data_IF_167678779401
#
_entry.id   IF_167678779401
#
_cell.length_a   1.000
_cell.length_b   1.000
_cell.length_c   1.000
_cell.angle_alpha   90.00
_cell.angle_beta   90.00
_cell.angle_gamma   90.00
#
_symmetry.space_group_name_H-M   'P 1'
#
loop_
_entity.id
_entity.type
_entity.pdbx_description
1 polymer ?
#
# COMPACT_ATOMS: atom_id res chain seq x y z
N UNK A 1 11.66 -31.89 -28.76
CA UNK A 1 11.08 -31.84 -27.47
C UNK A 1 9.69 -32.69 -28.12
N UNK A 2 9.34 -33.02 -27.17
CA UNK A 2 7.69 -33.52 -27.00
C UNK A 2 6.82 -32.82 -26.78
N UNK A 3 6.24 -32.69 -27.40
CA UNK A 3 5.01 -31.98 -27.68
C UNK A 3 4.18 -31.46 -25.97
N UNK A 4 4.28 -32.62 -25.20
CA UNK A 4 3.63 -32.31 -23.86
C UNK A 4 4.73 -32.09 -22.93
N UNK A 5 5.86 -31.76 -23.43
CA UNK A 5 6.64 -30.63 -22.23
C UNK A 5 7.27 -29.49 -22.09
N UNK A 6 6.39 -28.95 -23.01
CA UNK A 6 6.33 -27.62 -23.80
C UNK A 6 6.09 -26.54 -22.65
N UNK A 7 4.87 -26.80 -22.33
CA UNK A 7 4.18 -26.11 -21.30
C UNK A 7 5.27 -25.83 -20.05
N UNK A 8 5.61 -27.02 -19.24
CA UNK A 8 6.41 -27.24 -17.90
C UNK A 8 7.43 -26.64 -18.48
N UNK A 9 8.31 -26.82 -19.89
CA UNK A 9 9.79 -26.24 -19.81
C UNK A 9 9.65 -24.79 -19.74
N UNK A 10 8.44 -24.15 -20.55
CA UNK A 10 8.79 -22.72 -20.93
C UNK A 10 8.51 -22.32 -19.47
N UNK A 11 7.37 -22.82 -18.51
CA UNK A 11 6.82 -22.07 -17.21
C UNK A 11 8.13 -22.30 -16.25
N UNK A 12 8.65 -23.15 -16.63
CA UNK A 12 10.26 -23.14 -15.55
C UNK A 12 11.32 -22.36 -16.03
N UNK A 13 10.98 -22.39 -17.16
CA UNK A 13 12.37 -21.61 -17.89
C UNK A 13 12.04 -19.83 -17.54
N UNK A 14 10.75 -19.73 -17.56
CA UNK A 14 10.09 -18.68 -17.75
C UNK A 14 10.40 -17.77 -15.94
N UNK A 15 10.11 -18.35 -15.07
CA UNK A 15 10.17 -18.01 -13.86
C UNK A 15 11.30 -18.32 -13.40
N UNK A 16 12.36 -19.13 -13.86
CA UNK A 16 13.91 -19.71 -13.12
C UNK A 16 14.71 -18.73 -13.94
N UNK A 17 14.75 -18.50 -15.03
CA UNK A 17 16.17 -18.07 -15.96
C UNK A 17 16.00 -16.49 -16.67
N UNK A 18 14.43 -16.69 -17.06
CA UNK A 18 13.99 -15.30 -17.76
C UNK A 18 13.47 -13.80 -16.23
N UNK A 19 12.58 -14.50 -15.61
CA UNK A 19 12.36 -13.83 -14.49
C UNK A 19 13.32 -13.04 -13.35
N UNK A 20 14.12 -14.33 -12.81
CA UNK A 20 15.35 -14.30 -11.85
C UNK A 20 16.47 -13.50 -12.32
N UNK A 21 16.55 -14.17 -13.56
CA UNK A 21 18.10 -13.94 -14.38
C UNK A 21 17.98 -12.67 -15.14
N UNK A 22 17.33 -12.67 -16.14
CA UNK A 22 17.38 -11.58 -17.43
C UNK A 22 16.58 -10.42 -16.98
N UNK A 23 15.69 -10.73 -16.13
CA UNK A 23 14.83 -9.20 -15.98
C UNK A 23 15.48 -9.00 -14.03
N UNK A 24 15.18 -9.58 -13.51
CA UNK A 24 16.21 -9.42 -12.29
C UNK A 24 15.01 -9.17 -11.19
N UNK A 25 13.90 -10.06 -11.52
CA UNK A 25 12.58 -9.68 -10.94
C UNK A 25 12.76 -10.18 -9.01
N UNK A 26 11.86 -9.30 -8.83
CA UNK A 26 11.82 -9.79 -6.71
C UNK A 26 11.65 -11.11 -6.89
N UNK A 27 12.08 -11.74 -5.42
CA UNK A 27 11.24 -12.92 -5.38
C UNK A 27 9.62 -13.46 -5.15
N UNK A 28 9.21 -11.90 -4.33
CA UNK A 28 7.68 -11.85 -4.03
C UNK A 28 7.22 -11.36 -5.75
N UNK A 29 7.73 -11.27 -6.30
CA UNK A 29 7.04 -11.11 -8.10
C UNK A 29 6.88 -12.47 -8.96
N UNK A 30 8.04 -13.58 -8.72
CA UNK A 30 8.24 -14.62 -8.90
C UNK A 30 7.01 -15.63 -8.08
N UNK A 31 7.10 -15.53 -6.83
CA UNK A 31 6.25 -16.19 -6.63
C UNK A 31 4.98 -15.97 -6.60
N UNK A 32 4.46 -14.72 -6.88
CA UNK A 32 3.10 -14.08 -7.12
C UNK A 32 2.80 -14.68 -8.72
N UNK A 33 3.72 -14.82 -9.45
CA UNK A 33 3.64 -15.15 -10.42
C UNK A 33 3.40 -16.91 -10.83
N UNK A 34 4.49 -17.40 -10.03
CA UNK A 34 4.53 -18.99 -9.52
C UNK A 34 2.86 -19.41 -8.90
N UNK A 35 2.48 -18.75 -7.97
CA UNK A 35 0.92 -18.99 -7.59
C UNK A 35 -0.03 -18.83 -8.92
N UNK A 36 0.36 -17.91 -9.89
CA UNK A 36 -0.86 -17.84 -10.72
C UNK A 36 -0.92 -18.83 -11.28
N UNK A 37 0.69 -19.77 -11.86
CA UNK A 37 0.61 -21.25 -12.97
C UNK A 37 0.26 -22.30 -11.77
N UNK A 38 -0.07 -22.15 -10.58
CA UNK A 38 -0.21 -22.91 -9.54
C UNK A 38 -2.11 -23.36 -9.56
N UNK A 39 -2.44 -22.27 -9.58
CA UNK A 39 -4.02 -21.90 -10.51
C UNK A 39 -4.28 -22.19 -11.46
N UNK A 40 -3.44 -22.12 -12.56
CA UNK A 40 -4.01 -22.40 -13.87
C UNK A 40 -3.82 -23.88 -14.25
N UNK A 41 -2.86 -24.46 -13.61
CA UNK A 41 -2.66 -26.13 -13.51
C UNK A 41 -3.77 -26.64 -13.04
N UNK A 42 -4.30 -25.98 -11.67
CA UNK A 42 -5.65 -26.37 -10.86
C UNK A 42 -6.96 -26.20 -11.64
N UNK A 43 -7.05 -25.31 -12.54
CA UNK A 43 -8.00 -25.00 -13.52
C UNK A 43 -8.34 -25.84 -14.52
N UNK A 44 -7.26 -26.36 -15.30
CA UNK A 44 -7.00 -27.35 -16.09
C UNK A 44 -7.59 -28.71 -15.55
N UNK A 45 -7.07 -28.65 -14.49
CA UNK A 45 -7.05 -30.22 -14.06
C UNK A 45 -8.61 -30.30 -13.50
N UNK A 46 -9.33 -29.36 -12.93
CA UNK A 46 -10.51 -29.58 -12.64
C UNK A 46 -11.28 -29.19 -13.05
N UNK A 47 -11.38 -28.46 -14.31
CA UNK A 47 -12.48 -28.03 -15.37
C UNK A 47 -12.30 -28.67 -16.61
N UNK A 48 -11.37 -28.45 -16.81
CA UNK A 48 -10.88 -29.31 -18.30
C UNK A 48 -10.40 -30.25 -18.46
N UNK A 49 -10.77 -31.21 -17.18
CA UNK A 49 -10.19 -32.65 -16.72
C UNK A 49 -8.89 -33.44 -17.57
N UNK A 50 -7.65 -31.83 -18.00
CA UNK A 50 -6.58 -31.90 -18.26
C UNK A 50 -5.73 -32.30 -17.09
N UNK A 51 -5.06 -33.27 -17.33
CA UNK A 51 -3.66 -33.88 -16.27
C UNK A 51 -2.83 -32.35 -16.24
N UNK A 52 -2.01 -32.20 -15.14
CA UNK A 52 -0.59 -31.24 -15.17
C UNK A 52 0.24 -31.07 -16.14
N UNK A 53 0.57 -32.62 -16.58
CA UNK A 53 1.65 -33.09 -17.15
C UNK A 53 1.19 -33.49 -18.51
N UNK A 54 -0.30 -32.83 -19.15
CA UNK A 54 -0.62 -33.27 -20.49
C UNK A 54 -0.83 -31.85 -21.69
N UNK A 55 -0.87 -30.83 -20.11
CA UNK A 55 -1.02 -29.31 -21.04
C UNK A 55 0.32 -29.18 -21.50
N UNK A 56 -0.31 -28.55 -22.65
CA UNK A 56 0.92 -28.17 -23.91
C UNK A 56 0.41 -26.34 -23.91
N UNK A 57 1.43 -26.04 -25.10
CA UNK A 57 0.55 -24.86 -25.29
C UNK A 57 -0.11 -24.59 -26.35
N UNK A 58 -0.62 -25.44 -26.83
CA UNK A 58 -1.91 -25.51 -27.88
C UNK A 58 -3.20 -25.34 -26.81
N UNK A 59 -3.32 -25.73 -25.36
CA UNK A 59 -4.11 -25.48 -24.57
C UNK A 59 -4.14 -24.37 -23.79
N UNK A 60 -3.37 -23.35 -24.68
CA UNK A 60 -3.12 -22.18 -24.02
C UNK A 60 -3.52 -21.12 -25.11
N UNK A 61 -5.16 -21.11 -25.37
CA UNK A 61 -6.13 -20.43 -25.83
C UNK A 61 -6.87 -19.65 -25.26
N UNK A 62 -7.08 -17.94 -26.14
CA UNK A 62 -8.16 -16.84 -25.58
C UNK A 62 -9.09 -17.53 -25.04
N UNK A 63 -9.71 -18.26 -24.75
CA UNK A 63 -10.96 -19.28 -24.38
C UNK A 63 -10.59 -19.81 -23.08
N UNK A 64 -9.52 -20.19 -23.45
CA UNK A 64 -9.51 -21.25 -22.05
C UNK A 64 -8.95 -20.09 -21.23
N UNK A 65 -8.10 -19.07 -21.46
CA UNK A 65 -7.51 -17.90 -20.23
C UNK A 65 -8.53 -17.16 -20.15
N UNK A 66 -9.79 -16.68 -20.48
CA UNK A 66 -10.95 -16.41 -20.24
C UNK A 66 -11.51 -17.01 -19.23
N UNK A 67 -12.25 -18.36 -19.70
CA UNK A 67 -12.48 -19.05 -18.47
C UNK A 67 -11.94 -19.78 -17.36
N UNK A 68 -10.80 -19.42 -17.25
CA UNK A 68 -9.70 -19.62 -15.89
C UNK A 68 -10.09 -18.03 -14.74
N UNK A 69 -10.16 -17.26 -16.21
CA UNK A 69 -10.16 -15.74 -14.80
C UNK A 69 -11.46 -15.73 -14.56
N UNK A 70 -12.96 -15.99 -15.32
CA UNK A 70 -13.97 -16.34 -15.35
C UNK A 70 -14.36 -17.18 -13.68
N UNK A 71 -13.60 -18.56 -13.57
CA UNK A 71 -13.00 -19.56 -12.73
C UNK A 71 -12.84 -18.80 -11.42
N UNK A 72 -11.73 -18.23 -11.70
CA UNK A 72 -11.71 -17.25 -10.47
C UNK A 72 -12.08 -16.50 -10.15
N UNK A 73 -13.03 -15.93 -10.65
CA UNK A 73 -14.20 -14.89 -9.99
C UNK A 73 -15.16 -15.69 -9.39
N UNK A 74 -15.79 -16.57 -10.22
CA UNK A 74 -17.28 -17.25 -10.22
C UNK A 74 -16.87 -18.38 -8.83
N UNK A 75 -16.30 -19.15 -9.33
CA UNK A 75 -15.77 -19.95 -8.55
C UNK A 75 -14.98 -20.24 -6.75
N UNK A 76 -13.99 -19.31 -7.31
CA UNK A 76 -12.86 -18.90 -6.01
C UNK A 76 -13.03 -17.87 -5.41
N UNK A 77 -14.41 -16.84 -5.77
CA UNK A 77 -14.33 -15.50 -5.15
C UNK A 77 -12.79 -14.68 -5.13
N UNK A 78 -12.40 -14.73 -6.14
CA UNK A 78 -11.08 -13.59 -6.23
C UNK A 78 -11.82 -12.51 -6.84
N UNK A 79 -11.45 -11.17 -6.06
CA UNK A 79 -11.91 -10.13 -6.14
C UNK A 79 -11.03 -9.65 -7.49
N UNK A 80 -11.67 -8.91 -8.64
CA UNK A 80 -11.26 -8.27 -9.72
C UNK A 80 -9.87 -7.74 -9.62
N UNK A 81 -9.60 -6.97 -8.61
CA UNK A 81 -8.08 -6.37 -8.84
C UNK A 81 -7.18 -7.69 -8.88
N UNK A 82 -7.29 -8.48 -8.10
CA UNK A 82 -6.48 -10.06 -7.78
C UNK A 82 -6.41 -10.90 -9.25
N UNK A 83 -7.98 -10.73 -10.13
CA UNK A 83 -8.21 -11.29 -11.06
C UNK A 83 -7.15 -10.51 -11.93
N UNK A 84 -6.59 -9.33 -12.36
CA UNK A 84 -6.02 -8.52 -13.06
C UNK A 84 -4.86 -8.68 -13.13
N UNK A 85 -4.27 -8.89 -11.75
CA UNK A 85 -3.18 -9.35 -11.59
C UNK A 85 -2.31 -10.32 -12.43
N UNK A 86 -3.39 -12.03 -12.06
CA UNK A 86 -3.45 -12.93 -12.89
C UNK A 86 -3.17 -12.97 -14.05
N UNK A 87 -3.74 -11.89 -14.44
CA UNK A 87 -4.11 -11.57 -16.21
C UNK A 87 -2.54 -10.91 -16.46
N UNK A 88 -1.94 -10.07 -15.58
CA UNK A 88 -0.78 -9.04 -15.85
C UNK A 88 0.31 -10.74 -16.05
N UNK A 89 0.15 -11.59 -14.97
CA UNK A 89 1.40 -12.16 -15.15
C UNK A 89 0.80 -13.76 -16.38
N UNK A 90 -0.30 -13.82 -16.93
CA UNK A 90 -0.40 -14.56 -18.15
C UNK A 90 0.48 -13.73 -19.31
N UNK A 91 -0.32 -12.26 -19.74
CA UNK A 91 0.59 -11.56 -20.20
C UNK A 91 1.92 -11.66 -20.38
N UNK A 92 2.22 -11.39 -19.43
CA UNK A 92 4.50 -11.51 -19.15
C UNK A 92 4.49 -12.88 -19.95
N UNK A 93 3.77 -13.97 -19.55
CA UNK A 93 4.47 -15.34 -19.76
C UNK A 93 4.41 -15.98 -21.41
N UNK A 94 3.16 -15.00 -21.87
CA UNK A 94 3.11 -15.35 -23.09
C UNK A 94 3.89 -14.12 -24.15
N UNK A 95 4.00 -12.99 -23.68
CA UNK A 95 5.70 -12.08 -23.88
C UNK A 95 6.40 -12.88 -24.25
N UNK A 96 6.91 -13.59 -23.22
CA UNK A 96 8.01 -14.58 -23.15
C UNK A 96 8.01 -15.58 -24.05
N UNK A 97 6.84 -16.73 -24.09
CA UNK A 97 6.51 -17.93 -24.79
C UNK A 97 7.02 -17.01 -26.64
N UNK A 98 6.36 -15.86 -26.95
CA UNK A 98 5.52 -15.92 -27.94
C UNK A 98 7.49 -15.60 -29.30
N UNK A 99 8.42 -15.30 -28.51
CA UNK A 99 9.38 -15.00 -28.67
C UNK A 99 10.75 -16.04 -29.04
N UNK A 100 10.01 -17.58 -28.19
CA UNK A 100 10.72 -18.83 -27.91
C UNK A 100 9.81 -19.58 -29.26
N UNK A 101 8.54 -19.23 -29.30
CA UNK A 101 7.64 -19.94 -30.51
C UNK A 101 6.94 -19.43 -31.01
N UNK A 102 7.67 -19.38 -32.02
CA UNK A 102 6.49 -18.55 -33.08
C UNK A 102 5.02 -19.35 -34.00
N UNK A 103 4.83 -20.69 -33.52
CA UNK A 103 4.01 -21.21 -34.05
C UNK A 103 2.92 -20.87 -33.89
N UNK A 104 2.73 -20.74 -32.22
CA UNK A 104 1.34 -19.97 -32.13
C UNK A 104 1.46 -18.93 -31.57
N UNK A 105 1.71 -17.38 -32.36
CA UNK A 105 1.66 -16.28 -32.58
C UNK A 105 0.47 -15.88 -32.53
N UNK A 106 -0.70 -16.34 -33.44
CA UNK A 106 -2.12 -15.65 -33.64
C UNK A 106 -2.53 -15.86 -32.67
N UNK A 107 -2.88 -16.85 -31.90
CA UNK A 107 -3.23 -16.67 -30.40
C UNK A 107 -2.99 -16.43 -29.37
N UNK A 108 -1.40 -16.22 -29.01
CA UNK A 108 -0.78 -15.25 -28.19
C UNK A 108 -0.98 -14.36 -28.18
N UNK A 109 -1.18 -13.40 -29.59
CA UNK A 109 -2.32 -11.97 -29.70
C UNK A 109 -3.39 -11.62 -29.02
N UNK A 110 -4.22 -12.66 -29.46
CA UNK A 110 -5.73 -13.09 -28.85
C UNK A 110 -5.20 -13.21 -27.20
N UNK A 111 -4.82 -13.44 -26.52
CA UNK A 111 -4.54 -13.53 -25.28
C UNK A 111 -3.94 -12.29 -24.86
N UNK A 112 -3.12 -11.47 -25.28
CA UNK A 112 -2.55 -10.35 -25.21
C UNK A 112 -3.31 -9.18 -25.51
N UNK A 113 -4.93 -9.26 -26.04
CA UNK A 113 -5.82 -8.59 -26.66
C UNK A 113 -6.80 -8.49 -25.10
N UNK A 114 -6.82 -9.52 -24.01
CA UNK A 114 -7.57 -9.84 -23.08
C UNK A 114 -7.63 -8.32 -22.16
N UNK A 115 -8.30 -7.44 -22.35
CA UNK A 115 -8.44 -6.04 -21.66
C UNK A 115 -8.40 -6.84 -19.95
N UNK A 116 -8.29 -5.81 -18.85
CA UNK A 116 -8.15 -5.96 -17.36
C UNK A 116 -9.88 -5.03 -17.39
N UNK A 117 -10.18 -6.34 -16.40
CA UNK A 117 -11.78 -5.31 -15.96
C UNK A 117 -11.74 -3.75 -15.09
N UNK A 118 -12.41 -2.92 -15.30
CA UNK A 118 -12.43 -2.05 -14.88
C UNK A 118 -13.06 -2.29 -13.49
N UNK A 119 -12.47 -2.27 -12.76
CA UNK A 119 -12.73 -1.73 -11.18
C UNK A 119 -12.83 -0.37 -10.67
N UNK A 120 -13.78 -0.33 -9.15
CA UNK A 120 -13.76 0.71 -8.68
C UNK A 120 -12.43 0.71 -8.02
N UNK A 121 -12.08 2.03 -7.41
CA UNK A 121 -10.74 1.95 -6.53
C UNK A 121 -11.41 1.52 -4.87
N UNK A 122 -11.20 1.01 -3.97
CA UNK A 122 -11.66 1.13 -3.07
C UNK A 122 -11.23 2.75 -2.34
N UNK A 123 -12.03 3.36 -1.27
CA UNK A 123 -11.33 4.22 -1.11
C UNK A 123 -10.33 3.44 0.30
N UNK A 124 -9.38 4.90 0.28
CA UNK A 124 -8.21 4.07 0.91
C UNK A 124 -8.44 4.59 2.36
N UNK A 125 -8.25 2.90 3.39
CA UNK A 125 -8.48 3.29 4.58
C UNK A 125 -7.42 3.95 5.41
N UNK A 126 -7.46 5.16 5.97
CA UNK A 126 -6.74 5.82 6.89
C UNK A 126 -6.91 6.04 8.13
N UNK A 127 -6.19 6.27 9.18
CA UNK A 127 -6.70 6.40 10.59
C UNK A 127 -6.70 7.85 11.01
N UNK A 128 -7.41 8.43 11.66
CA UNK A 128 -7.16 10.12 12.28
C UNK A 128 -6.32 10.19 12.81
N UNK A 129 -5.47 11.55 13.09
CA UNK A 129 -4.83 11.48 13.89
C UNK A 129 -4.62 11.54 15.65
N UNK A 130 -6.13 11.15 16.00
CA UNK A 130 -6.48 10.78 17.14
C UNK A 130 -6.43 8.91 17.35
N UNK A 131 -6.43 8.88 16.39
CA UNK A 131 -6.86 7.31 15.98
C UNK A 131 -5.57 6.53 16.74
N UNK A 132 -4.39 7.31 15.54
CA UNK A 132 -2.83 7.18 15.38
C UNK A 132 -2.31 6.88 16.87
N UNK A 133 -2.59 8.57 17.42
CA UNK A 133 -2.25 8.51 18.96
C UNK A 133 -2.37 7.65 20.29
N UNK A 134 -3.49 7.54 19.90
CA UNK A 134 -4.15 6.51 20.93
C UNK A 134 -3.39 4.49 20.29
N UNK A 135 -3.11 4.52 19.32
CA UNK A 135 -2.41 3.23 19.15
C UNK A 135 -1.23 3.02 19.43
N UNK A 136 -0.35 4.36 19.29
CA UNK A 136 0.98 4.67 19.38
C UNK A 136 1.12 5.02 20.92
N UNK A 137 0.31 5.22 21.48
CA UNK A 137 0.32 5.43 23.10
C UNK A 137 -0.07 3.76 24.01
N UNK A 138 -0.94 2.87 23.33
CA UNK A 138 -1.48 1.80 24.19
C UNK A 138 -0.38 0.81 24.37
N UNK A 139 1.22 0.63 23.78
CA UNK A 139 2.12 -0.13 24.23
C UNK A 139 2.39 0.98 25.77
N UNK A 140 2.48 -0.56 26.71
CA UNK A 140 3.26 0.12 27.84
C UNK A 140 4.46 -0.37 28.02
N UNK A 141 5.14 0.80 27.89
CA UNK A 141 6.59 1.82 28.08
C UNK A 141 7.63 1.08 29.34
N UNK A 142 6.83 0.70 30.20
CA UNK A 142 7.30 0.34 31.46
C UNK A 142 8.02 -1.36 31.34
N UNK A 143 7.42 -1.96 30.18
CA UNK A 143 8.22 -3.21 29.73
C UNK A 143 8.70 -3.04 28.98
N UNK A 144 9.77 -4.16 28.38
CA UNK A 144 10.98 -4.01 27.33
C UNK A 144 10.15 -3.81 26.47
N UNK A 145 9.65 -5.33 26.11
CA UNK A 145 8.52 -5.08 24.63
C UNK A 145 7.87 -4.31 24.29
N UNK A 146 6.67 -3.52 25.28
CA UNK A 146 6.12 -2.56 25.20
C UNK A 146 6.70 -1.37 24.79
N UNK A 147 8.04 -0.71 25.32
CA UNK A 147 8.60 -0.08 24.65
C UNK A 147 9.24 -0.29 23.41
N UNK A 148 9.75 -1.07 22.81
CA UNK A 148 10.28 -1.55 22.02
C UNK A 148 8.77 -1.65 20.72
N UNK A 149 8.07 -1.86 21.31
CA UNK A 149 6.56 -1.98 19.87
C UNK A 149 6.37 -0.08 20.37
N UNK A 150 6.13 0.68 21.24
CA UNK A 150 5.93 2.04 21.27
C UNK A 150 7.05 2.32 19.81
N UNK A 151 8.10 2.30 20.14
CA UNK A 151 9.38 3.03 19.55
C UNK A 151 9.17 2.47 17.64
N UNK A 152 9.04 1.05 17.81
CA UNK A 152 8.95 0.46 16.04
C UNK A 152 7.26 0.84 15.31
N UNK A 153 6.44 0.91 15.99
CA UNK A 153 4.66 1.78 15.33
C UNK A 153 5.26 3.37 15.65
N UNK A 154 6.11 4.01 16.42
CA UNK A 154 6.33 5.29 15.79
C UNK A 154 7.30 5.37 14.73
N UNK A 155 7.80 4.72 14.70
CA UNK A 155 8.95 4.86 12.93
C UNK A 155 8.20 4.56 12.17
N UNK A 156 6.78 3.42 12.21
CA UNK A 156 6.36 2.92 11.03
C UNK A 156 5.78 4.40 10.88
N UNK A 157 5.33 4.97 12.17
CA UNK A 157 4.27 5.60 11.07
C UNK A 157 5.12 7.01 10.72
N UNK A 158 5.70 7.56 11.53
CA UNK A 158 6.81 8.85 11.46
C UNK A 158 7.81 8.94 10.09
N UNK A 159 7.65 7.97 9.22
CA UNK A 159 8.86 7.62 8.25
C UNK A 159 7.77 7.20 7.35
N UNK A 160 6.86 6.85 7.32
CA UNK A 160 5.91 6.12 6.14
C UNK A 160 6.44 5.07 5.69
N UNK A 161 7.33 4.07 5.88
CA UNK A 161 7.99 3.12 5.46
C UNK A 161 7.31 1.85 5.51
N UNK A 162 7.60 0.99 4.52
CA UNK A 162 6.88 -0.25 4.04
C UNK A 162 7.10 -1.10 4.70
N UNK A 163 6.47 -2.02 5.23
CA UNK A 163 6.87 -3.17 6.31
C UNK A 163 8.14 -3.47 6.13
N UNK A 164 8.37 -4.54 4.80
CA UNK A 164 9.70 -4.88 4.81
C UNK A 164 11.15 -4.12 4.91
N UNK A 165 10.87 -2.62 5.05
CA UNK A 165 11.85 -1.36 5.00
C UNK A 165 12.21 -1.33 6.20
N UNK A 166 11.33 -1.58 6.95
CA UNK A 166 10.98 -1.30 8.32
C UNK A 166 11.43 -2.63 9.46
N UNK A 167 11.49 -3.51 8.94
CA UNK A 167 11.91 -5.09 8.97
C UNK A 167 13.18 -5.19 8.44
N UNK A 168 13.92 -4.32 7.90
CA UNK A 168 15.13 -4.72 7.10
C UNK A 168 15.80 -3.44 7.80
N UNK A 169 15.45 -2.61 8.31
CA UNK A 169 16.25 -1.45 8.52
C UNK A 169 17.39 -1.44 10.14
N UNK A 170 18.52 -1.25 9.49
CA UNK A 170 19.78 -1.20 11.02
C UNK A 170 19.96 -0.08 11.91
N UNK A 171 20.75 -0.79 13.04
CA UNK A 171 20.67 0.65 13.98
C UNK A 171 22.00 1.62 13.33
N UNK A 172 22.43 1.32 12.48
CA UNK A 172 23.39 2.47 11.40
C UNK A 172 22.99 3.34 10.13
N UNK A 173 21.56 3.15 10.33
CA UNK A 173 20.49 3.45 9.07
C UNK A 173 20.21 5.00 10.11
N UNK A 174 19.95 5.20 11.33
CA UNK A 174 19.35 6.22 11.94
C UNK A 174 20.68 6.89 12.18
N UNK A 175 20.32 8.62 12.18
CA UNK A 175 21.37 9.63 12.56
C UNK A 175 20.46 10.02 13.53
N UNK A 176 20.89 10.21 14.35
CA UNK A 176 20.46 10.97 15.52
C UNK A 176 20.70 12.36 15.72
N UNK A 177 22.18 13.08 15.08
CA UNK A 177 22.65 14.20 15.22
C UNK A 177 21.60 15.07 14.33
N UNK A 178 21.81 16.24 14.59
CA UNK A 178 21.15 17.46 13.97
C UNK A 178 21.68 17.41 12.42
N UNK A 179 20.86 17.63 11.30
CA UNK A 179 19.43 17.25 11.39
C UNK A 179 19.03 15.60 11.17
N UNK A 180 18.08 15.46 12.21
CA UNK A 180 18.30 13.93 12.19
C UNK A 180 17.16 13.37 11.27
N UNK A 181 17.82 11.69 10.72
CA UNK A 181 17.27 11.38 9.53
C UNK A 181 17.57 9.98 9.96
N UNK A 182 16.91 8.82 8.82
CA UNK A 182 16.80 7.59 8.60
C UNK A 182 16.86 7.60 7.91
N UNK A 183 17.92 6.55 6.83
CA UNK A 183 18.60 5.92 5.65
C UNK A 183 17.09 5.03 5.50
N UNK A 184 16.53 4.70 4.41
CA UNK A 184 15.40 3.62 3.87
C UNK A 184 16.02 3.15 2.64
N UNK A 185 16.38 1.81 2.80
CA UNK A 185 16.89 1.08 1.29
C UNK A 185 14.72 0.74 0.53
N UNK A 186 14.69 1.07 -0.38
CA UNK A 186 13.12 0.65 -0.82
C UNK A 186 13.52 -0.39 -1.98
N UNK A 187 12.39 -0.47 -2.77
CA UNK A 187 12.10 -1.17 -4.10
C UNK A 187 13.69 -1.36 -5.05
N UNK A 188 13.97 -2.36 -5.22
CA UNK A 188 15.27 -2.14 -6.63
C UNK A 188 16.40 -1.60 -5.49
N UNK A 189 16.75 -1.57 -4.30
CA UNK A 189 17.57 -0.61 -3.81
C UNK A 189 17.74 0.12 -3.54
N UNK A 190 16.87 1.26 -3.79
CA UNK A 190 16.56 2.63 -4.25
C UNK A 190 16.32 3.19 -2.89
N UNK A 191 17.96 3.96 -2.02
CA UNK A 191 18.01 4.83 -1.07
C UNK A 191 16.98 5.95 -0.99
N UNK A 192 16.55 6.37 0.14
CA UNK A 192 15.72 7.58 0.57
C UNK A 192 16.65 8.20 1.70
N UNK A 193 16.48 9.19 2.17
CA UNK A 193 16.60 9.75 3.74
C UNK A 193 15.18 10.20 3.84
N UNK A 194 14.86 10.19 5.27
CA UNK A 194 13.46 10.92 6.13
C UNK A 194 14.24 11.40 7.15
N UNK A 195 13.79 12.76 7.77
CA UNK A 195 13.98 13.50 8.45
C UNK A 195 13.30 12.71 9.63
N UNK A 196 13.70 12.83 11.12
CA UNK A 196 12.83 12.01 11.83
C UNK A 196 12.86 13.27 13.28
N UNK A 197 11.44 13.76 13.21
CA UNK A 197 10.61 14.31 14.18
C UNK A 197 11.17 14.22 15.82
N UNK A 198 11.30 15.18 16.22
CA UNK A 198 12.09 15.66 17.49
C UNK A 198 11.54 14.26 18.89
N UNK A 199 10.29 14.08 18.92
CA UNK A 199 9.82 12.97 19.48
C UNK A 199 10.35 11.61 19.12
N UNK A 200 10.13 11.32 18.01
CA UNK A 200 10.69 10.06 17.55
C UNK A 200 12.53 10.09 17.77
N UNK A 201 12.83 10.77 17.39
CA UNK A 201 14.55 11.12 18.06
C UNK A 201 15.11 10.52 19.44
N UNK A 202 14.02 11.53 20.13
CA UNK A 202 13.70 11.03 21.43
C UNK A 202 13.81 9.20 22.27
N UNK A 203 12.58 9.14 21.59
CA UNK A 203 11.93 7.65 21.63
C UNK A 203 13.28 6.70 21.31
N UNK A 204 13.99 6.89 20.16
CA UNK A 204 14.98 6.22 19.10
C UNK A 204 16.57 6.23 20.21
N UNK A 205 16.75 7.28 20.45
CA UNK A 205 17.98 7.35 21.74
C UNK A 205 18.27 6.40 22.83
N UNK A 206 16.95 7.28 23.27
CA UNK A 206 16.40 5.97 24.63
C UNK A 206 16.64 4.30 24.00
N UNK A 207 15.98 3.68 23.01
CA UNK A 207 15.77 2.73 22.47
C UNK A 207 16.96 1.98 22.25
N UNK A 208 18.26 2.80 21.61
CA UNK A 208 18.99 2.69 20.95
C UNK A 208 20.54 2.32 22.14
N UNK A 209 20.44 3.37 23.17
CA UNK A 209 20.74 3.21 24.68
C UNK A 209 20.22 1.96 25.34
N UNK A 210 19.21 1.37 25.73
CA UNK A 210 18.72 0.20 26.62
C UNK A 210 19.15 -1.20 25.82
N UNK A 211 19.58 -0.64 24.77
CA UNK A 211 19.91 -2.13 24.08
C UNK A 211 21.00 -2.29 22.98
N UNK A 212 22.01 -1.24 23.46
CA UNK A 212 23.12 -1.09 23.55
C UNK A 212 23.26 -1.04 21.96
N UNK A 213 22.96 -0.63 21.36
CA UNK A 213 22.49 -0.86 20.15
C UNK A 213 24.47 0.40 19.39
N UNK A 214 24.76 0.99 20.30
CA UNK A 214 26.12 1.74 19.87
C UNK A 214 27.38 1.25 20.34
N UNK A 215 27.24 0.42 21.03
CA UNK A 215 28.70 -0.06 21.96
C UNK A 215 29.24 -1.59 21.40
N UNK A 216 27.92 -2.25 20.27
CA UNK A 216 28.73 -3.44 19.98
C UNK A 216 29.69 -2.79 18.34
N UNK A 217 30.66 -3.93 18.68
CA UNK A 217 31.76 -3.79 17.53
C UNK A 217 31.55 -3.44 16.13
N UNK A 218 29.83 -4.29 15.60
CA UNK A 218 29.36 -3.98 14.83
C UNK A 218 27.72 -3.73 14.37
N UNK A 219 27.58 -2.84 15.58
CA UNK A 219 26.36 -2.64 15.83
C UNK A 219 25.27 -1.51 14.94
N UNK A 220 26.35 -1.00 13.66
CA UNK A 220 26.19 -0.61 12.43
C UNK A 220 25.58 -1.50 12.07
N UNK A 221 25.32 -2.49 11.97
CA UNK A 221 24.66 -3.65 11.35
C UNK A 221 23.80 -4.69 11.26
N UNK A 222 23.15 -4.35 12.47
CA UNK A 222 22.19 -5.22 13.67
C UNK A 222 21.54 -4.64 12.99
N UNK A 223 19.92 -5.31 12.82
CA UNK A 223 18.99 -4.92 13.27
C UNK A 223 18.23 -3.91 13.93
N UNK A 224 17.76 -2.75 13.81
CA UNK A 224 16.91 -1.83 14.73
C UNK A 224 15.89 -2.65 15.54
N UNK A 225 15.48 -3.38 14.64
CA UNK A 225 13.92 -3.90 15.43
C UNK A 225 14.22 -5.68 15.51
N UNK A 226 14.11 -6.52 16.31
CA UNK A 226 14.42 -8.09 16.89
C UNK A 226 13.62 -8.49 17.71
N UNK A 227 12.87 -9.45 17.57
CA UNK A 227 12.04 -10.46 18.40
C UNK A 227 13.06 -10.72 19.90
N UNK A 228 12.24 -11.42 20.92
CA UNK A 228 12.78 -12.06 22.08
C UNK A 228 14.19 -13.10 21.65
N UNK A 229 13.76 -13.44 20.48
CA UNK A 229 14.90 -14.68 20.02
C UNK A 229 16.12 -13.98 19.16
N UNK A 230 16.39 -12.36 19.42
CA UNK A 230 17.49 -11.65 18.54
C UNK A 230 17.09 -11.48 17.13
N UNK A 231 16.18 -11.88 16.53
CA UNK A 231 16.08 -12.38 14.98
C UNK A 231 15.63 -11.57 14.55
N UNK A 232 15.54 -11.09 13.22
CA UNK A 232 14.45 -9.81 12.42
C UNK A 232 12.99 -10.36 13.12
N UNK A 233 12.81 -8.88 12.94
CA UNK A 233 11.10 -9.06 13.00
C UNK A 233 10.08 -9.86 11.51
N UNK A 234 9.29 -10.58 11.16
CA UNK A 234 8.82 -11.09 10.42
C UNK A 234 7.45 -9.68 10.48
N UNK A 235 6.99 -10.07 8.73
CA UNK A 235 5.94 -9.46 8.16
C UNK A 235 4.46 -9.20 9.21
N UNK A 236 4.29 -10.90 10.07
CA UNK A 236 3.73 -11.48 10.12
C UNK A 236 3.41 -11.05 11.63
N UNK A 237 4.41 -10.61 12.41
CA UNK A 237 4.99 -10.24 13.82
C UNK A 237 4.76 -9.06 13.78
N UNK A 238 5.06 -8.37 12.90
CA UNK A 238 4.35 -6.29 12.61
C UNK A 238 2.98 -6.28 12.67
N UNK A 239 2.20 -7.05 11.76
CA UNK A 239 0.75 -7.37 11.63
C UNK A 239 0.64 -7.70 12.86
N UNK A 240 0.32 -8.69 13.73
CA UNK A 240 0.80 -8.90 15.61
C UNK A 240 0.77 -7.95 16.07
N UNK A 241 1.24 -7.33 15.97
CA UNK A 241 2.06 -6.27 17.02
C UNK A 241 0.93 -4.79 16.50
N UNK A 242 0.23 -4.42 15.80
CA UNK A 242 -0.44 -3.49 14.83
C UNK A 242 -1.76 -3.80 15.59
N UNK A 243 -2.37 -4.95 15.22
CA UNK A 243 -3.83 -5.37 15.91
C UNK A 243 -3.43 -5.52 17.04
N UNK A 244 -2.44 -6.36 17.99
CA UNK A 244 -2.63 -6.20 19.48
C UNK A 244 -3.22 -4.74 19.83
N UNK A 245 -2.71 -3.71 19.17
CA UNK A 245 -2.15 -2.34 20.11
C UNK A 245 -3.67 -1.60 19.31
N UNK A 246 -3.89 -2.05 18.22
CA UNK A 246 -5.67 -1.52 17.70
C UNK A 246 -6.26 -1.87 18.69
N UNK A 247 -6.20 -3.02 18.94
CA UNK A 247 -7.31 -3.91 20.08
C UNK A 247 -7.55 -3.35 21.04
N UNK A 248 -6.44 -2.68 21.67
CA UNK A 248 -6.15 -2.30 23.19
C UNK A 248 -6.08 -0.93 23.21
N UNK A 249 -5.99 0.15 22.21
CA UNK A 249 -6.60 1.27 21.81
C UNK A 249 -8.01 1.13 21.96
N UNK A 250 -9.11 0.52 20.97
CA UNK A 250 -10.42 0.46 20.88
C UNK A 250 -10.98 0.03 22.33
N UNK A 251 -10.46 -0.66 23.07
CA UNK A 251 -10.67 -0.71 24.37
C UNK A 251 -11.13 0.33 25.22
N UNK A 252 -9.88 0.95 25.06
CA UNK A 252 -9.79 2.58 25.55
C UNK A 252 -10.58 3.76 24.74
N UNK A 253 -12.22 3.28 23.91
CA UNK A 253 -12.41 4.24 23.44
C UNK A 253 -12.39 4.74 22.10
N UNK A 254 -11.11 4.05 21.06
CA UNK A 254 -9.88 4.64 19.98
C UNK A 254 -11.44 4.58 18.97
N UNK A 255 -12.24 3.59 18.29
CA UNK A 255 -13.36 3.46 17.83
C UNK A 255 -13.14 2.93 16.37
N UNK A 256 -11.85 2.61 16.10
CA UNK A 256 -10.98 2.41 15.55
C UNK A 256 -12.16 0.88 14.35
N UNK A 257 -12.43 0.88 13.38
CA UNK A 257 -13.58 -0.32 12.72
C UNK A 257 -12.84 -0.54 11.22
N UNK A 258 -11.81 0.30 11.37
CA UNK A 258 -11.02 -0.35 9.69
C UNK A 258 -9.79 -1.43 9.82
N UNK A 259 -9.78 -2.26 9.35
CA UNK A 259 -8.69 -3.69 9.46
C UNK A 259 -7.22 -2.86 9.18
N UNK A 260 -6.62 -2.72 10.07
CA UNK A 260 -5.46 -1.91 10.09
C UNK A 260 -4.26 -2.89 9.99
N UNK A 261 -3.36 -2.22 8.68
CA UNK A 261 -2.08 -3.16 8.78
C UNK A 261 -1.13 -2.30 8.16
N UNK A 262 0.23 -2.74 8.11
CA UNK A 262 1.38 -1.23 7.95
C UNK A 262 0.82 -0.32 6.89
N UNK A 263 0.54 -1.05 5.50
CA UNK A 263 0.20 -0.29 4.77
C UNK A 263 -0.86 1.08 5.29
N UNK A 264 -1.94 1.07 6.43
CA UNK A 264 -2.78 2.02 6.80
C UNK A 264 -1.82 3.18 7.56
N UNK A 265 -0.59 2.48 8.14
CA UNK A 265 -0.02 3.82 8.84
C UNK A 265 0.69 4.51 7.78
N UNK A 266 0.92 4.13 6.83
CA UNK A 266 2.02 4.86 5.65
C UNK A 266 0.62 5.79 4.87
N UNK A 267 -0.68 4.94 4.59
CA UNK A 267 -1.53 5.98 4.00
C UNK A 267 -2.01 7.47 4.91
N UNK A 268 -2.51 6.67 6.27
CA UNK A 268 -2.47 8.09 7.28
C UNK A 268 -1.21 8.96 7.32
N UNK A 269 -0.02 8.29 7.24
CA UNK A 269 0.85 9.39 7.28
C UNK A 269 0.81 10.41 5.99
N UNK A 270 1.04 9.54 5.20
CA UNK A 270 0.60 10.37 3.58
C UNK A 270 -0.65 11.38 3.84
N UNK A 271 -1.82 11.08 4.05
CA UNK A 271 -3.08 12.22 4.54
C UNK A 271 -2.91 13.10 5.30
N UNK A 272 -2.09 12.62 6.17
CA UNK A 272 -1.98 13.91 7.74
C UNK A 272 -0.90 14.92 6.92
N UNK A 273 -0.01 14.42 5.84
CA UNK A 273 1.06 15.37 5.81
C UNK A 273 0.41 16.35 4.67
N UNK A 274 -0.30 15.81 3.78
CA UNK A 274 -1.16 16.16 2.93
C UNK A 274 -2.10 17.20 3.49
N UNK A 275 -3.12 17.05 4.62
CA UNK A 275 -3.55 18.32 5.18
C UNK A 275 -2.99 18.95 6.26
N UNK A 276 -1.57 18.47 6.31
CA UNK A 276 -0.86 20.06 6.65
C UNK A 276 -0.34 21.04 5.71
N UNK A 277 -0.53 20.73 4.61
CA UNK A 277 -0.34 21.31 3.47
C UNK A 277 0.89 21.33 2.82
N UNK A 278 2.05 20.09 3.19
CA UNK A 278 3.27 19.19 2.66
C UNK A 278 2.73 18.86 0.87
N UNK A 279 3.42 19.77 -0.12
CA UNK A 279 3.18 19.19 -1.59
C UNK A 279 3.20 17.65 -1.77
N UNK A 280 2.84 17.45 -2.92
CA UNK A 280 2.40 15.70 -3.19
C UNK A 280 3.76 15.44 -3.66
N UNK A 281 4.99 16.72 -4.13
CA UNK A 281 6.58 15.72 -4.30
C UNK A 281 7.28 15.63 -3.34
N UNK A 282 7.27 15.95 -2.00
CA UNK A 282 7.79 15.49 -0.70
C UNK A 282 7.23 14.58 -0.86
N UNK A 283 5.66 14.29 -0.63
CA UNK A 283 5.40 13.34 0.29
C UNK A 283 5.63 12.18 -0.67
N UNK A 284 5.92 12.17 -1.93
CA UNK A 284 6.29 11.25 -2.92
C UNK A 284 7.76 10.83 -2.10
N UNK A 285 8.22 11.91 -2.33
CA UNK A 285 10.15 11.43 -1.82
C UNK A 285 9.98 11.08 -0.14
N UNK A 286 9.51 11.31 0.79
CA UNK A 286 9.18 10.81 1.92
C UNK A 286 8.80 9.28 1.77
N UNK A 287 8.11 8.81 0.98
CA UNK A 287 7.39 7.55 0.51
C UNK A 287 8.45 7.02 -0.03
N UNK A 288 8.80 7.50 -0.96
CA UNK A 288 10.01 6.52 -2.16
C UNK A 288 8.84 5.75 -3.42
N UNK A 289 7.56 6.81 -3.48
CA UNK A 289 6.83 6.44 -4.69
C UNK A 289 7.95 6.94 -5.84
N UNK A 290 7.97 5.47 -6.81
CA UNK A 290 8.62 5.97 -8.57
C UNK A 290 7.92 6.43 -8.95
N UNK A 291 6.72 7.33 -8.72
CA UNK A 291 5.64 7.82 -9.78
C UNK A 291 5.11 8.58 -8.77
N UNK A 292 4.40 10.13 -9.01
CA UNK A 292 3.68 11.18 -8.24
C UNK A 292 2.30 9.98 -8.05
N UNK A 293 1.68 10.25 -9.46
CA UNK A 293 0.58 9.16 -9.36
C UNK A 293 -0.35 8.08 -8.63
N UNK A 294 1.40 7.62 -8.11
CA UNK A 294 0.56 6.85 -6.94
C UNK A 294 0.64 7.56 -5.60
N UNK A 295 1.16 8.82 -5.39
CA UNK A 295 0.98 9.66 -4.59
C UNK A 295 -0.15 10.44 -4.45
N UNK A 296 -0.58 10.51 -5.80
CA UNK A 296 -1.89 11.58 -6.39
C UNK A 296 -3.47 10.99 -5.71
N UNK A 297 -3.29 9.52 -5.49
CA UNK A 297 -4.27 8.57 -4.68
C UNK A 297 -4.46 9.58 -3.10
N UNK A 298 -4.38 10.19 -2.61
CA UNK A 298 -3.96 10.60 -1.57
C UNK A 298 -4.79 11.90 -1.91
N UNK A 299 -4.96 12.85 -2.48
CA UNK A 299 -5.37 13.65 -3.39
C UNK A 299 -7.01 13.71 -3.24
N UNK A 300 -7.26 12.80 -3.69
CA UNK A 300 -8.65 12.45 -4.04
C UNK A 300 -9.17 12.48 -2.73
N UNK A 301 -8.80 12.07 -1.87
CA UNK A 301 -9.24 11.57 -0.15
C UNK A 301 -9.18 12.68 0.99
N UNK A 302 -8.39 13.96 0.89
CA UNK A 302 -8.31 14.74 0.95
C UNK A 302 -9.29 16.02 0.51
N UNK A 303 -10.44 15.61 1.38
CA UNK A 303 -11.67 17.55 1.08
C UNK A 303 -11.48 18.50 1.43
N UNK A 304 -10.35 18.51 2.82
CA UNK A 304 -9.69 19.78 3.43
C UNK A 304 -9.73 20.86 2.45
N UNK A 305 -8.52 19.78 1.84
CA UNK A 305 -7.35 21.00 1.17
C UNK A 305 -8.09 21.27 -0.38
N UNK A 306 -9.16 20.44 -1.10
CA UNK A 306 -9.92 20.80 -1.99
C UNK A 306 -10.60 21.97 -1.62
N UNK A 307 -10.98 21.95 -0.44
CA UNK A 307 -12.00 23.06 0.03
C UNK A 307 -11.53 24.20 0.18
N UNK A 308 -10.04 24.03 0.99
CA UNK A 308 -9.18 25.67 1.42
C UNK A 308 -8.94 25.88 -0.13
N UNK A 309 -8.45 25.10 -1.01
CA UNK A 309 -7.80 25.73 -2.40
C UNK A 309 -9.48 26.07 -3.04
N UNK A 310 -10.36 25.58 -2.82
CA UNK A 310 -11.55 26.65 -3.67
C UNK A 310 -12.12 27.91 -2.92
N UNK A 311 -11.83 27.80 -1.72
CA UNK A 311 -12.13 29.15 -0.90
C UNK A 311 -11.35 30.03 -0.77
N UNK A 312 -9.57 30.03 -1.78
CA UNK A 312 -8.74 30.89 -1.35
C UNK A 312 -8.76 30.88 -2.92
N UNK A 313 -9.53 30.71 -4.24
CA UNK A 313 -9.69 30.70 -5.44
C UNK A 313 -10.89 31.30 -5.64
N UNK A 314 -11.57 31.28 -4.44
CA UNK A 314 -13.16 31.84 -5.18
C UNK A 314 -13.28 33.44 -4.53
N UNK A 315 -13.52 34.37 -6.05
CA UNK A 315 -13.77 35.50 -5.90
C UNK A 315 -15.34 35.52 -5.20
N UNK A 316 -15.60 36.37 -4.65
CA UNK A 316 -17.58 36.24 -4.17
C UNK A 316 -17.83 36.73 -5.78
N UNK A 317 -18.28 35.99 -6.55
CA UNK A 317 -19.37 36.32 -8.01
C UNK A 317 -20.54 35.99 -7.81
N UNK A 318 -21.28 35.75 -6.46
CA UNK A 318 -22.47 35.91 -5.81
C UNK A 318 -22.54 37.13 -4.78
N UNK A 319 -23.29 38.21 -4.82
CA UNK A 319 -23.78 39.25 -4.37
C UNK A 319 -24.60 38.39 -2.64
N UNK A 320 -23.61 38.68 -1.67
CA UNK A 320 -24.53 37.97 -0.14
C UNK A 320 -25.50 39.24 0.07
N UNK A 321 -26.42 39.60 -1.15
CA UNK A 321 -27.70 40.47 -0.70
C UNK A 321 -29.06 40.11 -1.22
N UNK A 322 -29.00 38.55 -0.26
CA UNK A 322 -30.74 38.73 0.36
C UNK A 322 -29.99 39.67 1.52
N UNK A 323 -31.03 40.49 1.59
CA UNK A 323 -31.12 41.60 2.60
C UNK A 323 -32.40 40.53 3.28
N UNK A 324 -32.08 40.19 4.70
CA UNK A 324 -33.20 39.21 5.08
C UNK A 324 -34.65 40.64 5.29
N UNK A 325 -36.02 39.78 4.62
CA UNK A 325 -36.67 40.82 4.65
C UNK A 325 -37.07 41.13 6.15
N UNK A 326 -36.56 40.40 7.33
CA UNK A 326 -36.91 41.00 8.48
C UNK A 326 -36.29 42.46 8.92
N UNK A 327 -34.95 42.65 8.27
CA UNK A 327 -33.68 43.11 8.32
C UNK A 327 -34.22 44.55 8.04
N UNK A 328 -35.13 44.71 7.16
CA UNK A 328 -35.41 45.67 5.99
C UNK A 328 -36.76 46.51 6.68
N UNK A 329 -36.34 47.60 7.57
CA UNK A 329 -37.01 48.12 7.89
C UNK A 329 -38.30 49.01 7.32
N UNK A 330 -38.03 49.41 5.99
CA UNK A 330 -38.68 50.38 5.17
C UNK A 330 -39.32 49.09 4.61
N UNK A 331 -39.34 47.94 4.04
CA UNK A 331 -40.36 46.99 3.74
C UNK A 331 -41.37 46.74 4.97
N UNK A 332 -40.53 46.81 6.18
CA UNK A 332 -41.69 46.17 7.60
C UNK A 332 -42.64 47.26 7.69
N UNK A 333 -41.94 48.33 7.86
CA UNK A 333 -42.95 49.55 8.34
C UNK A 333 -43.91 49.84 6.99
N UNK A 334 -43.60 49.30 5.74
CA UNK A 334 -44.70 49.65 4.11
C UNK A 334 -45.89 48.22 4.56
N UNK A 335 -45.18 46.93 4.94
CA UNK A 335 -46.16 45.93 5.16
C UNK A 335 -47.42 46.34 6.63
N UNK A 336 -46.98 46.90 7.42
CA UNK A 336 -47.34 47.69 8.71
C UNK A 336 -48.35 48.87 8.11
N UNK A 337 -48.27 49.15 6.96
CA UNK A 337 -48.90 50.50 6.53
C UNK A 337 -50.35 49.68 6.15
N UNK A 338 -49.67 48.95 5.40
CA UNK A 338 -50.89 48.17 4.96
C UNK A 338 -51.96 47.08 5.42
N UNK A 339 -51.91 47.05 6.88
CA UNK A 339 -52.50 45.90 7.75
C UNK A 339 -53.34 46.99 8.85
N UNK A 340 -53.29 48.45 8.12
CA UNK A 340 -54.09 49.33 9.38
C UNK A 340 -54.97 50.12 7.94
N UNK A 341 -55.00 49.24 6.21
CA UNK A 341 -55.70 49.98 5.44
C UNK A 341 -56.75 48.92 5.57
N UNK A 342 -57.17 47.97 5.99
CA UNK A 342 -58.17 46.72 5.89
C UNK A 342 -58.89 46.70 6.88
#
# INVERSE_FOLDING_TARGET
MNKKEEFQYYVTKFLTSYMAGQRNLSQNTISSYADTFKLVLIYFSTVKNISADKITLDDMTRDNMIGFLDWLEETRGVATASRNIRLAAIHSFIRYVQAEDPAHLYEYQKILAIRNKKHQSAEIPYLTINQIKAVLNAPDSSTRQGFRDKVLLTVLYDTGARVDELIRMKAGDVRLSSPATVKITGKGNKLRTVPLMGNTVGLLKRYIEENDLERKQHSSQEYLFVNRSRNHLTRAGISYIIEKYVKAANENGAEILINVHPHVFRHSKAVHLLESGVELIYIRDILGHSSVTTTEIYAKVCTANKRAALEKAYENVADQSEEDWADNKDLMSWLSSLSKKA
#
